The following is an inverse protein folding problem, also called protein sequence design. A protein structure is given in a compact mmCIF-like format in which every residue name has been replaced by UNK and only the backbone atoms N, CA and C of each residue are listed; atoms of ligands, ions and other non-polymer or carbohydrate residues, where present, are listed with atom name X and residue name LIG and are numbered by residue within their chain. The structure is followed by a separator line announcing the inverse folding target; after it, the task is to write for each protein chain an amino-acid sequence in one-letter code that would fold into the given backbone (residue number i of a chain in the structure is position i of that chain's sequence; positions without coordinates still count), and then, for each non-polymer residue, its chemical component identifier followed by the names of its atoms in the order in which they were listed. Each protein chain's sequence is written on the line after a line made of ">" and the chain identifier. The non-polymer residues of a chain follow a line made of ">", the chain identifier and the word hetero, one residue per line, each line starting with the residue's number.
data_IF_005350990885
#
_entry.id   IF_005350990885
#
_cell.length_a   1.000
_cell.length_b   1.000
_cell.length_c   1.000
_cell.angle_alpha   90.00
_cell.angle_beta   90.00
_cell.angle_gamma   90.00
#
_symmetry.space_group_name_H-M   'P 1'
#
loop_
_entity.id
_entity.type
_entity.pdbx_description
1 polymer ?
#
# COMPACT_ATOMS: atom_id res chain seq x y z
N UNK A 1 19.93 -39.66 10.29
CA UNK A 1 18.74 -40.24 11.28
C UNK A 1 18.36 -39.03 12.05
N UNK A 2 18.84 -39.11 13.26
CA UNK A 2 18.05 -37.98 14.37
C UNK A 2 18.50 -36.72 14.15
N UNK A 3 19.81 -36.34 13.31
CA UNK A 3 19.76 -34.97 12.67
C UNK A 3 18.78 -34.59 11.34
N UNK A 4 17.91 -35.69 10.92
CA UNK A 4 17.19 -35.44 9.93
C UNK A 4 15.82 -35.01 10.52
N UNK A 5 15.56 -35.61 11.76
CA UNK A 5 14.64 -35.80 12.39
C UNK A 5 14.25 -34.30 12.99
N UNK A 6 15.28 -33.68 13.58
CA UNK A 6 15.76 -32.45 14.51
C UNK A 6 15.57 -31.24 13.22
N UNK A 7 15.93 -31.38 12.22
CA UNK A 7 15.71 -30.42 10.73
C UNK A 7 14.61 -30.32 10.41
N UNK A 8 13.83 -31.39 10.17
CA UNK A 8 12.23 -31.75 9.71
C UNK A 8 11.36 -30.82 11.04
N UNK A 9 11.81 -31.23 12.16
CA UNK A 9 10.81 -30.60 13.28
C UNK A 9 11.02 -28.99 13.36
N UNK A 10 12.71 -28.61 13.17
CA UNK A 10 12.86 -27.10 12.96
C UNK A 10 11.77 -26.40 12.13
N UNK A 11 11.93 -27.19 10.68
CA UNK A 11 11.36 -26.65 9.49
C UNK A 11 9.45 -26.72 9.60
N UNK A 12 9.02 -27.68 10.65
CA UNK A 12 7.79 -27.50 10.57
C UNK A 12 7.50 -26.73 11.78
N UNK A 13 8.14 -26.50 13.09
CA UNK A 13 7.78 -25.51 13.91
C UNK A 13 8.06 -23.90 13.06
N UNK A 14 9.31 -23.97 12.45
CA UNK A 14 8.97 -22.23 11.32
C UNK A 14 7.68 -22.23 10.81
N UNK A 15 7.30 -23.63 10.24
CA UNK A 15 6.30 -23.44 9.02
C UNK A 15 4.65 -22.89 9.89
N UNK A 16 4.75 -23.65 11.58
CA UNK A 16 3.65 -23.36 11.91
C UNK A 16 3.54 -21.84 13.05
N UNK A 17 4.56 -21.58 13.13
CA UNK A 17 4.69 -19.53 13.82
C UNK A 17 4.69 -18.97 12.26
N UNK A 18 5.10 -19.26 11.19
CA UNK A 18 4.71 -18.40 9.97
C UNK A 18 3.28 -18.57 10.21
N UNK A 19 2.45 -19.56 9.89
CA UNK A 19 1.01 -19.83 9.62
C UNK A 19 0.17 -19.23 11.28
N UNK A 20 0.75 -19.21 12.22
CA UNK A 20 0.10 -18.81 13.17
C UNK A 20 0.20 -16.91 13.61
N UNK A 21 1.60 -16.93 12.90
CA UNK A 21 1.62 -15.18 12.87
C UNK A 21 0.91 -14.64 11.52
N UNK A 22 0.85 -15.57 10.63
CA UNK A 22 -0.22 -14.77 9.67
C UNK A 22 -1.63 -14.63 9.97
N UNK A 23 -2.41 -15.65 10.56
CA UNK A 23 -3.48 -15.47 11.09
C UNK A 23 -3.53 -14.70 11.98
N UNK A 24 -2.64 -14.51 13.21
CA UNK A 24 -2.76 -13.14 14.09
C UNK A 24 -2.85 -11.73 13.29
N UNK A 25 -1.97 -11.82 12.11
CA UNK A 25 -1.78 -10.38 11.31
C UNK A 25 -3.41 -10.23 10.90
N UNK A 26 -4.27 -11.14 10.16
CA UNK A 26 -5.31 -10.91 9.13
C UNK A 26 -6.49 -10.62 10.16
N UNK A 27 -6.54 -11.96 11.39
CA UNK A 27 -7.59 -11.04 12.93
C UNK A 27 -7.27 -9.97 13.15
N UNK A 28 -6.52 -9.63 13.35
CA UNK A 28 -6.01 -7.70 13.23
C UNK A 28 -6.10 -6.95 12.33
N UNK A 29 -6.08 -6.91 11.27
CA UNK A 29 -6.42 -6.28 10.25
C UNK A 29 -7.91 -6.33 9.74
N UNK A 30 -8.54 -7.65 10.12
CA UNK A 30 -10.19 -7.44 10.47
C UNK A 30 -10.74 -6.94 11.33
N UNK A 31 -10.55 -6.90 12.49
CA UNK A 31 -10.89 -5.91 14.19
C UNK A 31 -10.74 -4.63 13.39
N UNK A 32 -9.28 -4.55 12.80
CA UNK A 32 -9.52 -2.72 12.51
C UNK A 32 -10.28 -2.57 11.59
N UNK A 33 -10.80 -2.87 10.62
CA UNK A 33 -11.85 -3.13 9.33
C UNK A 33 -12.97 -3.14 9.97
N UNK A 34 -13.44 -3.55 11.18
CA UNK A 34 -14.41 -4.21 11.51
C UNK A 34 -14.85 -2.63 12.68
N UNK A 35 -14.00 -1.79 12.97
CA UNK A 35 -14.19 -0.78 14.10
C UNK A 35 -14.08 0.60 12.68
N UNK A 36 -13.91 0.43 11.19
CA UNK A 36 -14.38 1.82 10.44
C UNK A 36 -15.27 1.48 10.01
N UNK A 37 -15.95 2.72 9.80
CA UNK A 37 -17.27 3.09 9.24
C UNK A 37 -17.98 3.73 10.46
N UNK A 38 -17.65 4.12 11.34
CA UNK A 38 -18.73 4.90 12.56
C UNK A 38 -18.29 6.28 12.46
N UNK A 39 -17.65 6.77 11.75
CA UNK A 39 -17.26 7.87 11.29
C UNK A 39 -18.35 8.60 10.51
N UNK A 40 -18.06 9.90 10.66
CA UNK A 40 -18.90 11.13 10.08
C UNK A 40 -17.83 11.62 8.82
N UNK A 41 -18.61 11.60 7.72
CA UNK A 41 -17.98 12.96 6.45
C UNK A 41 -17.75 14.23 7.01
N UNK A 42 -16.46 14.59 7.01
CA UNK A 42 -16.59 16.08 7.54
C UNK A 42 -15.28 16.80 6.60
N UNK A 43 -15.49 17.94 6.48
CA UNK A 43 -14.42 18.81 6.00
C UNK A 43 -13.52 18.69 6.41
N UNK A 44 -12.51 18.21 5.29
CA UNK A 44 -10.98 17.28 5.22
C UNK A 44 -10.32 18.15 4.64
N UNK A 45 -8.96 19.03 5.21
CA UNK A 45 -8.23 19.06 3.80
C UNK A 45 -6.98 17.62 3.59
N UNK A 46 -7.49 17.49 2.56
CA UNK A 46 -7.06 16.52 1.57
C UNK A 46 -5.35 16.64 1.38
N UNK A 47 -4.92 17.33 0.83
CA UNK A 47 -3.74 17.89 0.72
C UNK A 47 -2.77 17.74 1.98
N UNK A 48 -3.33 18.03 3.29
CA UNK A 48 -2.43 18.06 4.25
C UNK A 48 -2.70 16.84 4.45
N UNK A 49 -3.52 15.93 5.09
CA UNK A 49 -3.93 14.38 5.40
C UNK A 49 -2.90 13.74 4.38
N UNK A 50 -2.81 13.86 3.28
CA UNK A 50 -2.12 13.01 2.28
C UNK A 50 -0.65 12.94 2.46
N UNK A 51 -0.44 14.15 2.63
CA UNK A 51 1.46 14.64 2.71
C UNK A 51 1.37 14.06 4.10
N UNK A 52 0.81 14.45 5.20
CA UNK A 52 1.05 13.91 6.88
C UNK A 52 1.36 12.31 6.90
N UNK A 53 0.18 11.67 6.33
CA UNK A 53 0.18 9.97 6.43
C UNK A 53 1.17 9.25 5.67
N UNK A 54 1.82 9.57 4.50
CA UNK A 54 3.19 9.57 3.56
C UNK A 54 4.07 9.83 4.06
N UNK A 55 4.50 11.01 4.81
CA UNK A 55 5.43 11.12 5.99
C UNK A 55 5.54 10.29 6.66
N UNK A 56 4.10 9.58 7.20
CA UNK A 56 4.17 9.16 8.45
C UNK A 56 4.50 7.40 7.97
N UNK A 57 4.26 7.09 6.67
CA UNK A 57 4.59 5.89 6.01
C UNK A 57 5.90 5.74 5.68
N UNK A 58 6.34 6.83 5.10
CA UNK A 58 8.05 7.11 5.03
C UNK A 58 9.01 6.82 6.61
N UNK A 59 8.37 7.52 7.47
CA UNK A 59 9.14 7.53 8.52
C UNK A 59 9.34 6.34 9.17
N UNK A 60 8.41 5.60 9.18
CA UNK A 60 7.95 4.07 9.62
C UNK A 60 8.54 2.85 8.81
N UNK A 61 8.87 3.00 7.60
CA UNK A 61 9.55 2.37 6.61
C UNK A 61 10.71 2.96 7.12
N UNK A 62 11.37 4.18 7.25
CA UNK A 62 12.99 4.61 7.80
C UNK A 62 13.43 3.25 9.00
N UNK A 63 12.27 3.50 9.85
CA UNK A 63 12.46 2.71 11.56
C UNK A 63 12.13 0.92 11.36
N UNK A 64 12.50 0.58 9.66
CA UNK A 64 11.91 -0.91 9.58
C UNK A 64 13.32 -1.50 9.89
N UNK A 65 13.80 -3.03 9.52
CA UNK A 65 14.13 -3.79 9.30
C UNK A 65 15.18 -3.43 7.79
N UNK A 66 14.45 -4.06 7.27
CA UNK A 66 15.20 -3.13 5.78
C UNK A 66 15.08 -1.82 5.27
N UNK A 67 15.52 -0.62 5.97
CA UNK A 67 15.05 0.87 5.47
C UNK A 67 15.44 1.09 3.76
N UNK A 68 14.70 1.59 3.02
CA UNK A 68 15.49 2.31 1.66
C UNK A 68 15.50 3.46 1.46
N UNK A 69 16.27 4.20 0.87
CA UNK A 69 16.38 5.79 0.09
C UNK A 69 15.13 5.66 -0.82
N UNK A 70 14.10 6.81 -0.86
CA UNK A 70 13.17 6.92 -1.48
C UNK A 70 13.48 8.28 -1.60
N UNK A 71 13.27 9.30 -3.01
CA UNK A 71 12.89 10.41 -3.63
C UNK A 71 11.45 10.56 -3.36
N UNK A 72 10.92 11.15 -2.83
CA UNK A 72 9.32 11.75 -2.73
C UNK A 72 9.16 13.12 -2.96
N UNK A 73 8.17 12.50 -4.19
CA UNK A 73 7.65 14.41 -5.03
C UNK A 73 6.38 14.38 -4.82
N UNK A 74 6.03 15.88 -4.48
CA UNK A 74 4.92 16.27 -4.16
C UNK A 74 4.34 17.33 -4.63
N UNK A 75 3.24 16.41 -5.87
CA UNK A 75 2.81 17.68 -7.14
C UNK A 75 1.64 17.97 -6.44
N UNK A 76 0.88 18.68 -5.63
CA UNK A 76 -0.46 18.78 -4.66
C UNK A 76 -1.26 20.09 -5.77
N UNK A 77 -2.25 19.89 -5.79
CA UNK A 77 -3.41 21.00 -6.50
C UNK A 77 -3.74 21.58 -5.35
N UNK A 78 -2.95 22.91 -5.09
CA UNK A 78 -3.27 23.82 -4.30
C UNK A 78 -5.18 24.46 -4.28
N UNK A 79 -5.60 24.13 -5.46
CA UNK A 79 -6.87 24.61 -5.63
C UNK A 79 -7.88 23.72 -4.86
N UNK A 80 -7.44 22.61 -4.52
CA UNK A 80 -8.00 21.41 -3.80
C UNK A 80 -8.63 22.41 -2.54
N UNK A 81 -9.99 22.53 -2.17
CA UNK A 81 -10.66 22.69 -0.90
C UNK A 81 -10.75 21.56 0.28
N UNK A 82 -11.41 21.61 1.33
CA UNK A 82 -11.58 20.70 2.33
C UNK A 82 -12.73 19.54 1.32
N UNK A 83 -12.21 18.30 1.65
CA UNK A 83 -13.30 17.26 0.92
C UNK A 83 -13.89 16.48 2.20
N UNK A 84 -15.20 16.07 1.99
CA UNK A 84 -16.17 15.51 2.64
C UNK A 84 -15.25 13.91 2.76
N UNK A 85 -15.03 13.33 3.86
CA UNK A 85 -14.26 12.54 4.24
C UNK A 85 -14.03 11.89 5.78
N UNK A 86 -14.17 10.58 6.11
CA UNK A 86 -13.87 10.03 7.23
C UNK A 86 -12.44 10.34 7.69
N UNK A 87 -11.87 11.20 7.69
CA UNK A 87 -9.98 11.06 7.96
C UNK A 87 -9.41 10.08 8.11
N UNK A 88 -10.19 9.47 9.34
CA UNK A 88 -9.47 8.09 10.00
C UNK A 88 -9.62 6.80 8.83
N UNK A 89 -10.88 6.87 8.12
CA UNK A 89 -10.63 5.54 7.39
C UNK A 89 -10.01 6.23 6.07
N UNK A 90 -9.98 7.16 5.61
CA UNK A 90 -8.90 7.87 4.30
C UNK A 90 -7.59 7.94 4.87
N UNK A 91 -7.05 8.15 5.85
CA UNK A 91 -5.74 7.97 6.42
C UNK A 91 -5.05 6.54 5.96
N UNK A 92 -5.83 5.35 6.60
CA UNK A 92 -5.46 4.07 6.31
C UNK A 92 -5.74 3.75 4.50
N UNK A 93 -6.46 4.41 4.08
CA UNK A 93 -6.13 4.42 2.46
C UNK A 93 -4.63 4.86 2.04
N UNK A 94 -3.91 5.75 2.90
CA UNK A 94 -2.77 6.20 1.83
C UNK A 94 -1.99 5.61 2.51
N UNK A 95 -1.80 5.20 4.07
CA UNK A 95 -0.98 4.44 4.28
C UNK A 95 -1.34 3.00 3.80
N UNK A 96 -1.85 2.19 3.51
CA UNK A 96 -1.72 0.94 2.96
C UNK A 96 -0.95 1.00 1.38
N UNK A 97 -1.65 1.83 0.73
CA UNK A 97 -0.74 2.46 -0.78
C UNK A 97 0.56 2.94 -1.04
N UNK A 98 0.70 3.31 0.58
CA UNK A 98 2.46 3.86 0.77
C UNK A 98 3.00 2.88 1.12
N UNK A 99 2.82 2.00 1.91
CA UNK A 99 3.41 0.70 2.45
C UNK A 99 3.77 -0.26 1.41
N UNK A 100 2.13 -0.13 0.05
CA UNK A 100 2.83 -0.98 -0.74
C UNK A 100 3.70 -0.52 -1.79
N UNK A 101 3.80 0.57 -2.28
CA UNK A 101 4.74 1.08 -3.00
C UNK A 101 6.37 1.13 -2.31
N UNK A 102 6.51 1.31 -0.56
CA UNK A 102 7.90 0.81 -0.61
C UNK A 102 8.36 -0.01 -0.56
N UNK A 103 7.45 -1.00 -0.05
CA UNK A 103 7.33 -2.63 -0.53
C UNK A 103 7.63 -3.35 -1.76
N UNK A 104 7.22 -2.58 -2.60
CA UNK A 104 7.62 -2.82 -4.10
C UNK A 104 8.96 -2.23 -4.47
N UNK A 105 9.26 -0.99 -4.18
CA UNK A 105 10.32 -0.39 -4.61
C UNK A 105 11.76 -1.24 -4.29
N UNK A 106 11.49 -1.76 -2.98
CA UNK A 106 12.20 -2.55 -1.90
C UNK A 106 12.51 -3.36 -3.06
N UNK A 107 11.84 -4.12 -3.18
CA UNK A 107 11.67 -5.81 -3.52
C UNK A 107 12.53 -5.43 -5.58
N UNK A 108 12.61 -4.77 -5.98
CA UNK A 108 13.19 -3.65 -7.60
C UNK A 108 14.45 -3.73 -6.88
N UNK A 109 14.91 -2.95 -5.62
CA UNK A 109 16.12 -2.74 -5.09
C UNK A 109 17.01 -3.80 -5.18
N UNK A 110 16.53 -4.80 -4.21
CA UNK A 110 17.14 -6.16 -4.14
C UNK A 110 17.44 -6.63 -5.25
N UNK A 111 16.53 -6.91 -6.05
CA UNK A 111 16.45 -7.35 -7.45
C UNK A 111 18.07 -7.50 -8.15
N UNK A 112 18.07 -5.55 -8.28
CA UNK A 112 19.00 -4.60 -9.20
C UNK A 112 20.59 -5.23 -8.75
N UNK A 113 20.08 -4.95 -7.19
CA UNK A 113 21.73 -5.47 -6.74
C UNK A 113 21.81 -6.49 -6.67
N UNK A 114 21.82 -7.88 -6.80
CA UNK A 114 21.97 -8.76 -7.35
C UNK A 114 22.38 -9.19 -8.68
N UNK A 115 21.83 -8.33 -9.49
CA UNK A 115 22.04 -8.30 -10.96
C UNK A 115 23.26 -7.57 -11.08
N UNK A 116 24.01 -6.44 -10.86
CA UNK A 116 25.12 -5.52 -10.93
C UNK A 116 24.66 -4.87 -11.96
N UNK A 117 23.78 -4.50 -12.13
CA UNK A 117 23.39 -3.44 -13.50
C UNK A 117 23.00 -2.20 -13.37
N UNK A 118 21.99 -1.83 -13.86
CA UNK A 118 22.12 0.32 -13.47
C UNK A 118 21.22 0.50 -12.28
N UNK A 119 22.25 1.50 -12.04
CA UNK A 119 21.59 2.05 -10.45
C UNK A 119 20.33 2.43 -10.29
N UNK A 120 19.46 1.46 -9.43
CA UNK A 120 18.27 2.03 -9.11
C UNK A 120 17.97 2.78 -8.35
N UNK A 121 17.25 4.01 -8.34
CA UNK A 121 16.81 5.15 -7.75
C UNK A 121 15.24 4.74 -7.60
N UNK A 122 15.17 4.53 -6.18
CA UNK A 122 13.22 4.47 -5.45
C UNK A 122 13.12 5.91 -5.74
N UNK A 123 11.89 5.85 -6.39
CA UNK A 123 10.93 6.95 -6.41
C UNK A 123 9.75 7.32 -6.13
N UNK A 124 9.09 7.83 -5.14
CA UNK A 124 7.58 7.55 -5.36
C UNK A 124 7.11 9.38 -5.78
N UNK A 125 6.07 9.39 -6.39
CA UNK A 125 5.44 10.62 -6.65
C UNK A 125 3.43 10.81 -6.22
N UNK A 126 3.38 11.69 -5.18
CA UNK A 126 2.29 11.50 -5.00
C UNK A 126 1.62 12.95 -5.47
N UNK A 127 0.40 13.05 -6.27
CA UNK A 127 -0.64 13.94 -6.57
C UNK A 127 -1.56 14.12 -6.55
N UNK A 128 -2.08 14.82 -6.59
CA UNK A 128 -3.77 15.58 -6.13
C UNK A 128 -4.02 16.41 -7.16
N UNK A 129 -5.20 16.50 -8.19
CA UNK A 129 -5.69 17.08 -8.65
C UNK A 129 -7.36 17.22 -8.86
N UNK A 130 -7.45 18.41 -9.16
CA UNK A 130 -9.37 18.76 -9.79
C UNK A 130 -9.93 19.11 -10.34
N UNK A 131 -10.48 18.14 -11.29
CA UNK A 131 -10.75 18.06 -12.53
C UNK A 131 -11.89 17.93 -12.67
N UNK A 132 -12.99 18.26 -13.02
CA UNK A 132 -14.76 18.09 -13.44
C UNK A 132 -15.73 17.58 -12.61
N UNK A 133 -15.78 18.68 -12.00
CA UNK A 133 -16.20 17.91 -10.17
C UNK A 133 -15.71 16.73 -9.64
N UNK A 134 -15.03 16.07 -9.52
CA UNK A 134 -13.76 15.34 -9.13
C UNK A 134 -12.53 15.60 -8.56
N UNK A 135 -12.19 15.20 -7.47
CA UNK A 135 -10.39 14.90 -7.25
C UNK A 135 -10.15 13.70 -7.18
N UNK A 136 -9.03 13.76 -7.18
CA UNK A 136 -8.03 12.69 -7.52
C UNK A 136 -6.95 12.63 -7.08
N UNK A 137 -6.72 11.56 -6.13
CA UNK A 137 -5.18 11.75 -5.52
C UNK A 137 -4.08 9.71 -6.29
N UNK A 138 -3.07 10.45 -7.27
CA UNK A 138 -2.17 9.65 -7.56
C UNK A 138 -1.61 9.36 -6.45
N UNK A 139 -0.91 7.70 -6.56
CA UNK A 139 0.03 7.37 -5.58
C UNK A 139 0.94 6.26 -6.93
N UNK A 140 2.33 7.20 -7.18
CA UNK A 140 2.83 6.51 -8.70
C UNK A 140 4.05 6.33 -7.41
N UNK A 141 4.80 4.98 -7.77
CA UNK A 141 6.37 4.16 -7.41
C UNK A 141 6.65 3.83 -8.99
N UNK A 142 7.98 3.85 -8.86
CA UNK A 142 8.79 3.51 -10.28
C UNK A 142 9.40 2.00 -9.91
N UNK A 143 8.60 1.19 -8.61
CA UNK A 143 8.92 -0.59 -8.65
C UNK A 143 8.36 -1.24 -9.95
N UNK A 144 8.53 -2.55 -9.64
CA UNK A 144 8.81 -3.33 -10.66
C UNK A 144 7.28 -3.35 -11.26
N UNK A 145 6.56 -3.11 -11.09
CA UNK A 145 4.91 -2.90 -11.86
C UNK A 145 4.37 -3.97 -11.35
N UNK A 146 3.35 -4.24 -12.01
CA UNK A 146 2.13 -5.04 -11.81
C UNK A 146 1.72 -6.17 -13.44
N UNK A 147 2.26 -7.07 -13.72
CA UNK A 147 1.69 -7.71 -14.67
C UNK A 147 0.03 -7.78 -14.48
N UNK A 148 -0.15 -7.82 -16.17
CA UNK A 148 -1.59 -7.43 -16.44
C UNK A 148 -2.60 -8.94 -15.91
N UNK A 149 -1.80 -9.95 -16.09
CA UNK A 149 -2.46 -11.04 -15.48
C UNK A 149 -2.70 -11.26 -14.15
N UNK A 150 -2.28 -10.01 -12.87
CA UNK A 150 -2.11 -10.25 -11.90
C UNK A 150 -3.30 -8.16 -11.28
N UNK A 151 -3.24 -8.06 -12.05
CA UNK A 151 -4.17 -6.52 -11.86
C UNK A 151 -5.73 -6.87 -11.46
N UNK A 152 -6.25 -8.31 -12.17
CA UNK A 152 -7.35 -8.64 -11.70
C UNK A 152 -7.30 -8.95 -9.95
N UNK A 153 -6.35 -9.54 -10.07
CA UNK A 153 -6.55 -10.45 -8.78
C UNK A 153 -5.80 -9.64 -7.54
N UNK A 154 -4.81 -8.64 -7.50
CA UNK A 154 -4.25 -8.08 -6.43
C UNK A 154 -5.91 -7.27 -5.41
N UNK A 155 -6.61 -7.05 -6.20
CA UNK A 155 -7.92 -6.04 -5.16
C UNK A 155 -8.48 -7.43 -4.74
N UNK A 156 -8.64 -8.56 -5.15
CA UNK A 156 -9.21 -10.17 -4.19
C UNK A 156 -8.49 -10.15 -2.72
N UNK A 157 -9.66 -9.81 -1.97
CA UNK A 157 -9.23 -10.18 -0.42
C UNK A 157 -8.56 -11.94 -0.48
N UNK A 158 -7.77 -11.77 0.63
CA UNK A 158 -6.11 -12.40 0.73
C UNK A 158 -5.37 -12.72 -0.39
N UNK A 159 -5.23 -11.91 -1.75
CA UNK A 159 -4.36 -11.89 -2.20
C UNK A 159 -3.14 -10.98 -2.06
N UNK A 160 -1.68 -11.75 -2.26
CA UNK A 160 -0.35 -11.57 -1.84
C UNK A 160 0.12 -12.16 -2.67
N UNK A 161 1.68 -11.33 -3.13
CA UNK A 161 2.63 -11.99 -3.97
C UNK A 161 3.74 -11.99 -2.63
N UNK A 162 3.27 -11.55 -1.31
CA UNK A 162 4.46 -11.18 -0.39
C UNK A 162 4.49 -12.81 0.13
N UNK A 163 5.78 -13.21 0.57
CA UNK A 163 6.20 -14.32 1.33
C UNK A 163 5.90 -14.23 2.76
N UNK A 164 5.71 -15.42 3.44
CA UNK A 164 5.54 -15.59 4.46
C UNK A 164 4.49 -14.78 5.69
N UNK A 165 4.88 -13.40 6.40
CA UNK A 165 4.07 -13.26 7.28
C UNK A 165 3.96 -11.47 6.98
N UNK A 166 4.85 -11.00 5.84
CA UNK A 166 4.97 -9.61 5.88
C UNK A 166 3.80 -9.31 4.44
N UNK A 167 2.75 -10.23 4.26
CA UNK A 167 1.65 -9.63 3.48
C UNK A 167 0.03 -10.40 4.10
N UNK A 168 -0.87 -9.31 4.22
CA UNK A 168 -2.38 -10.23 4.71
C UNK A 168 -3.02 -10.73 3.83
N UNK A 169 -2.24 -9.66 2.38
CA UNK A 169 -3.54 -9.97 1.48
C UNK A 169 -4.82 -8.82 0.97
N UNK A 170 -5.10 -8.24 2.87
CA UNK A 170 -5.79 -7.88 2.26
C UNK A 170 -6.19 -6.29 2.42
N UNK A 171 -4.48 -5.70 2.19
CA UNK A 171 -4.82 -4.28 2.14
C UNK A 171 -5.52 -3.14 0.93
N UNK A 172 -5.17 -4.10 -0.30
CA UNK A 172 -6.03 -3.25 -1.10
C UNK A 172 -7.63 -3.66 -1.28
N UNK A 173 -8.37 -4.68 -0.66
CA UNK A 173 -9.28 -5.00 -0.68
C UNK A 173 -10.19 -3.89 0.08
N UNK A 174 -9.18 -4.12 1.22
CA UNK A 174 -10.21 -2.51 2.02
C UNK A 174 -9.89 -1.06 1.74
N UNK A 175 -8.46 -0.94 0.93
CA UNK A 175 -8.73 0.21 0.57
C UNK A 175 -9.65 0.38 -0.29
N UNK A 176 -9.88 -0.72 -1.08
CA UNK A 176 -11.13 0.06 -2.28
C UNK A 176 -12.27 -0.27 -1.84
N UNK A 177 -12.51 -0.71 -0.61
CA UNK A 177 -13.77 -0.86 -0.10
C UNK A 177 -14.10 0.91 0.45
N UNK A 178 -12.81 1.08 1.22
CA UNK A 178 -12.74 2.05 1.68
C UNK A 178 -13.48 3.82 0.50
N UNK A 179 -12.82 3.41 -0.63
CA UNK A 179 -13.04 4.64 -1.46
C UNK A 179 -14.52 4.29 -1.86
N UNK A 180 -14.67 3.05 -2.08
CA UNK A 180 -16.23 3.09 -2.16
C UNK A 180 -17.11 3.83 -1.53
N UNK A 181 -16.78 3.38 -0.71
CA UNK A 181 -18.04 4.02 0.84
C UNK A 181 -17.75 5.42 1.11
N UNK A 182 -16.72 6.32 0.26
CA UNK A 182 -16.62 7.41 0.21
C UNK A 182 -17.40 8.04 -1.31
N UNK A 183 -18.15 7.39 -2.25
CA UNK A 183 -18.48 7.19 -3.17
C UNK A 183 -17.74 7.44 -4.73
N UNK A 184 -16.17 6.79 -4.48
CA UNK A 184 -14.94 7.03 -5.43
C UNK A 184 -14.55 6.18 -5.97
N UNK A 185 -13.54 6.05 -6.66
CA UNK A 185 -13.44 4.76 -7.58
C UNK A 185 -11.91 4.84 -7.11
N UNK A 186 -11.17 3.11 -6.67
CA UNK A 186 -9.67 2.66 -7.20
C UNK A 186 -9.47 1.84 -8.13
N UNK A 187 -8.36 2.97 -8.94
CA UNK A 187 -8.12 2.33 -10.77
C UNK A 187 -6.52 2.09 -10.49
N UNK A 188 -6.08 1.21 -11.26
CA UNK A 188 -4.65 1.00 -11.44
C UNK A 188 -4.31 0.96 -12.57
N UNK A 189 -3.19 2.22 -12.74
CA UNK A 189 -2.46 1.79 -13.99
C UNK A 189 -0.87 1.60 -13.51
N UNK A 190 -0.68 0.58 -14.38
CA UNK A 190 0.98 -0.34 -14.47
C UNK A 190 1.56 -0.69 -15.42
N UNK A 191 2.79 -0.65 -15.70
CA UNK A 191 3.89 -1.48 -16.86
C UNK A 191 5.04 -2.22 -15.57
N UNK A 192 4.35 -3.66 -16.32
CA UNK A 192 5.75 -4.09 -15.18
C UNK A 192 7.43 -4.09 -16.13
N UNK A 193 8.20 -3.92 -15.07
CA UNK A 193 9.49 -4.02 -14.64
C UNK A 193 9.67 -1.68 -14.72
N UNK A 194 8.44 -1.01 -15.00
CA UNK A 194 8.40 -0.05 -14.99
C UNK A 194 7.89 0.83 -13.87
N UNK A 195 6.66 0.84 -13.57
CA UNK A 195 5.69 1.66 -12.54
C UNK A 195 4.30 1.06 -12.22
N UNK A 196 3.62 1.63 -10.96
CA UNK A 196 2.53 1.86 -10.68
C UNK A 196 1.73 2.59 -10.09
N UNK A 197 0.73 3.06 -10.75
CA UNK A 197 0.06 4.35 -10.23
C UNK A 197 -1.24 3.90 -9.70
N UNK A 198 -1.51 4.08 -8.63
CA UNK A 198 -3.03 3.81 -7.71
C UNK A 198 -3.41 4.72 -8.01
N UNK A 199 -4.92 5.22 -8.62
CA UNK A 199 -5.74 6.54 -8.37
C UNK A 199 -6.98 6.25 -8.00
N UNK A 200 -7.13 7.60 -7.15
CA UNK A 200 -8.26 7.36 -6.24
C UNK A 200 -9.06 8.15 -7.13
N UNK A 201 -10.27 7.98 -6.88
CA UNK A 201 -11.02 9.65 -7.60
C UNK A 201 -12.62 9.71 -6.95
N UNK A 202 -12.44 10.84 -5.83
CA UNK A 202 -13.48 11.21 -5.40
C UNK A 202 -14.39 12.20 -5.89
N UNK A 203 -15.41 12.08 -5.68
CA UNK A 203 -16.57 13.47 -6.00
C UNK A 203 -16.69 14.58 -5.66
N UNK A 204 -16.91 15.40 -5.88
CA UNK A 204 -16.55 16.60 -5.11
C UNK A 204 -17.94 17.09 -4.62
N UNK A 205 -18.65 17.04 -4.06
CA UNK A 205 -19.70 17.56 -3.16
C UNK A 205 -19.58 18.95 -2.56
#
# INVERSE_FOLDING_TARGET
>A
EAVEILHDIEMNLRKIHEHGSRADSIVKSMLEHSRGGTGKLEPTDLNALVKEFVNLSFHGMRAGKNPINVDMQFELDESIKDVQLIAEDFSRVIVNLSNNAFDAMREKLSEKEKEKGEKYEPKLTIRTKSENGKVMVEIEDNGPGISDEMKDKIMQPFFTTKKGTEGTGLGLSITNDIVKAHGGSLDIDSNSGEYTIFRISLTKE
#
